data_IF_462250456979
#
_entry.id   IF_462250456979
#
_cell.length_a   1.000
_cell.length_b   1.000
_cell.length_c   1.000
_cell.angle_alpha   90.00
_cell.angle_beta   90.00
_cell.angle_gamma   90.00
#
_symmetry.space_group_name_H-M   'P 1'
#
loop_
_entity.id
_entity.type
_entity.pdbx_description
1 polymer ?
#
# COMPACT_ATOMS: atom_id res chain seq x y z
N UNK A 1 -0.55 -8.07 8.90
CA UNK A 1 -1.72 -8.24 8.65
C UNK A 1 -1.65 -7.05 7.45
N UNK A 2 -2.69 -6.67 6.63
CA UNK A 2 -2.58 -5.68 5.72
C UNK A 2 -4.27 -5.03 5.84
N UNK A 3 -4.26 -4.04 4.79
CA UNK A 3 -5.39 -3.72 4.42
C UNK A 3 -5.49 -3.34 3.30
N UNK A 4 -6.53 -3.84 2.40
CA UNK A 4 -6.76 -3.87 0.53
C UNK A 4 -7.55 -2.67 0.41
N UNK A 5 -7.12 -1.36 -0.49
CA UNK A 5 -8.16 -1.06 -1.32
C UNK A 5 -8.23 -0.83 -2.85
N UNK A 6 -9.17 -1.37 -2.95
CA UNK A 6 -9.56 -2.00 -4.35
C UNK A 6 -9.59 -0.40 -5.57
N UNK A 7 -9.02 -0.63 -6.87
CA UNK A 7 -9.51 0.27 -7.64
C UNK A 7 -10.15 -0.11 -8.86
N UNK A 8 -11.22 0.13 -9.38
CA UNK A 8 -11.59 -0.27 -10.82
C UNK A 8 -11.02 0.17 -11.90
N UNK A 9 -10.62 -0.04 -12.87
CA UNK A 9 -9.95 0.63 -14.09
C UNK A 9 -10.28 -0.05 -15.15
N UNK A 10 -10.24 0.62 -16.51
CA UNK A 10 -10.82 0.29 -17.85
C UNK A 10 -9.37 0.02 -18.50
N UNK A 11 -9.14 -0.98 -19.13
CA UNK A 11 -7.26 -1.29 -19.22
C UNK A 11 -7.99 -0.84 -20.94
N UNK A 12 -7.06 -1.14 -22.17
CA UNK A 12 -6.28 -0.71 -23.25
C UNK A 12 -7.53 -1.58 -24.22
N UNK A 13 -8.14 -2.84 -23.60
CA UNK A 13 -9.26 -3.46 -24.32
C UNK A 13 -10.84 -2.42 -24.05
N UNK A 14 -10.86 -1.68 -23.39
CA UNK A 14 -11.98 -1.04 -22.50
C UNK A 14 -12.65 -1.81 -21.78
N UNK A 15 -12.18 -3.02 -20.92
CA UNK A 15 -12.52 -3.84 -20.23
C UNK A 15 -12.02 -3.46 -18.75
N UNK A 16 -13.59 -3.59 -18.00
CA UNK A 16 -13.23 -3.23 -16.59
C UNK A 16 -12.44 -3.75 -15.41
N UNK A 17 -11.50 -3.90 -15.26
CA UNK A 17 -10.24 -4.91 -13.86
C UNK A 17 -10.19 -4.31 -12.57
N UNK A 18 -10.28 -5.35 -11.78
CA UNK A 18 -9.61 -4.93 -10.65
C UNK A 18 -8.03 -4.81 -10.37
N UNK A 19 -7.44 -3.45 -9.83
CA UNK A 19 -6.29 -3.62 -9.28
C UNK A 19 -6.21 -2.44 -7.72
N UNK A 20 -5.12 -3.09 -6.96
CA UNK A 20 -5.03 -2.63 -5.56
C UNK A 20 -4.11 -2.19 -4.88
N UNK A 21 -3.98 -1.48 -3.69
CA UNK A 21 -2.83 -1.27 -2.84
C UNK A 21 -2.80 -1.85 -1.59
N UNK A 22 -2.66 -2.00 -0.64
CA UNK A 22 -2.31 -2.59 0.58
C UNK A 22 -1.24 -2.34 1.64
N UNK A 23 -1.78 -1.88 2.87
CA UNK A 23 -0.82 -0.83 3.49
C UNK A 23 -0.70 -1.91 5.00
N UNK A 24 -0.04 -1.65 5.62
CA UNK A 24 0.06 -2.44 7.11
C UNK A 24 -0.94 -2.21 7.95
N UNK A 25 -1.58 -2.94 8.58
CA UNK A 25 -2.12 -2.57 9.52
C UNK A 25 -1.45 -2.34 10.77
N UNK A 26 -1.50 -1.36 11.54
CA UNK A 26 -0.79 -0.60 12.74
C UNK A 26 -0.92 -1.99 14.25
N UNK A 27 -0.60 -3.02 13.73
CA UNK A 27 -0.62 -3.64 14.44
C UNK A 27 0.19 -5.06 14.99
N UNK A 28 0.91 -5.49 15.42
CA UNK A 28 1.66 -6.73 15.98
C UNK A 28 1.22 -7.79 16.05
N UNK A 29 0.77 -9.04 16.01
CA UNK A 29 0.26 -10.06 16.51
C UNK A 29 1.18 -11.32 17.09
N UNK A 30 0.50 -12.02 17.84
CA UNK A 30 1.94 -13.12 19.10
C UNK A 30 2.14 -13.85 17.66
N UNK A 31 1.27 -14.27 16.55
CA UNK A 31 1.41 -15.28 15.12
C UNK A 31 1.50 -14.14 13.88
N UNK A 32 1.87 -15.43 13.00
CA UNK A 32 1.34 -15.18 11.55
C UNK A 32 0.11 -15.29 11.43
N UNK A 33 -0.87 -14.26 11.24
CA UNK A 33 -2.27 -14.26 11.15
C UNK A 33 -2.59 -14.71 9.80
N UNK A 34 -3.19 -15.40 9.54
CA UNK A 34 -3.79 -16.15 8.07
C UNK A 34 -5.32 -15.99 7.83
N UNK A 35 -5.83 -16.01 8.20
CA UNK A 35 -7.66 -15.87 8.75
C UNK A 35 -7.85 -14.80 9.40
N UNK A 36 -9.15 -13.88 8.94
CA UNK A 36 -9.99 -12.99 9.89
C UNK A 36 -11.04 -13.43 9.24
N UNK A 37 -12.09 -13.43 10.66
CA UNK A 37 -13.67 -13.31 10.40
C UNK A 37 -14.44 -12.09 11.01
N UNK A 38 -15.37 -11.69 10.78
CA UNK A 38 -16.11 -10.77 11.90
C UNK A 38 -16.86 -11.45 12.20
N UNK A 39 -17.48 -11.53 13.52
CA UNK A 39 -18.67 -12.44 14.73
C UNK A 39 -19.94 -11.91 14.46
N UNK A 40 -20.81 -12.63 13.64
CA UNK A 40 -22.07 -12.12 13.75
C UNK A 40 -22.94 -11.56 14.65
N UNK A 41 -22.70 -12.72 16.10
CA UNK A 41 -22.78 -12.15 17.22
C UNK A 41 -22.86 -11.15 17.92
N UNK A 42 -21.46 -10.77 17.67
CA UNK A 42 -21.09 -9.70 18.43
C UNK A 42 -20.16 -8.46 17.82
N UNK A 43 -19.98 -8.25 16.47
CA UNK A 43 -19.69 -7.63 15.69
C UNK A 43 -18.13 -7.48 15.60
N UNK A 44 -17.52 -8.29 16.39
CA UNK A 44 -15.71 -7.69 16.78
C UNK A 44 -15.14 -8.83 15.85
N UNK A 45 -14.02 -8.54 15.02
CA UNK A 45 -13.05 -8.71 14.37
C UNK A 45 -12.40 -10.06 15.02
N UNK A 46 -12.46 -11.19 14.97
CA UNK A 46 -11.33 -12.40 15.29
C UNK A 46 -10.43 -12.46 13.84
N UNK A 47 -8.79 -12.90 14.94
CA UNK A 47 -7.86 -13.27 13.84
C UNK A 47 -7.29 -14.73 14.16
N UNK A 48 -6.45 -14.98 13.01
CA UNK A 48 -5.85 -16.75 13.73
C UNK A 48 -5.27 -17.15 13.03
N UNK A 49 -4.10 -17.61 13.52
CA UNK A 49 -2.70 -17.57 13.12
C UNK A 49 -1.42 -18.81 13.97
N UNK A 50 -0.39 -19.03 13.10
CA UNK A 50 -0.03 -19.71 13.53
C UNK A 50 1.62 -19.44 13.28
N UNK A 51 2.95 -20.16 13.62
CA UNK A 51 4.19 -20.15 12.96
C UNK A 51 4.14 -20.73 12.55
N UNK A 52 5.25 -20.47 11.20
CA UNK A 52 4.91 -20.98 9.97
C UNK A 52 5.18 -20.59 8.51
N UNK A 53 4.37 -19.55 8.38
CA UNK A 53 3.56 -18.61 7.29
C UNK A 53 5.03 -17.28 7.38
N UNK A 54 5.17 -17.01 8.57
CA UNK A 54 6.20 -15.52 8.78
C UNK A 54 7.37 -16.42 9.41
N UNK A 55 8.00 -17.72 8.98
CA UNK A 55 9.17 -18.34 9.47
C UNK A 55 10.47 -17.41 9.29
N UNK A 56 10.14 -16.71 8.57
CA UNK A 56 11.61 -15.84 8.15
C UNK A 56 11.27 -14.34 8.88
N UNK A 57 10.35 -13.69 8.84
CA UNK A 57 10.00 -12.33 9.63
C UNK A 57 9.85 -11.77 10.83
N UNK A 58 9.87 -12.47 12.18
CA UNK A 58 10.16 -11.80 13.49
C UNK A 58 10.35 -13.03 14.35
N UNK A 59 11.17 -13.00 15.16
CA UNK A 59 11.66 -13.82 16.21
C UNK A 59 10.15 -14.00 17.40
N UNK A 60 10.49 -15.00 18.19
CA UNK A 60 9.67 -15.33 18.94
C UNK A 60 7.97 -15.36 18.81
N UNK A 61 7.82 -15.41 17.78
CA UNK A 61 6.39 -15.96 17.40
C UNK A 61 5.85 -17.06 18.27
N UNK A 62 4.04 -17.18 18.86
CA UNK A 62 3.88 -18.11 19.69
C UNK A 62 3.38 -19.28 18.77
N UNK A 63 3.37 -20.59 18.54
CA UNK A 63 3.18 -21.75 17.64
C UNK A 63 1.63 -21.35 16.96
N UNK A 64 0.44 -20.76 17.88
CA UNK A 64 -1.07 -20.50 17.29
C UNK A 64 -1.51 -19.39 18.23
N UNK A 65 -2.28 -18.94 17.81
CA UNK A 65 -3.13 -18.50 18.67
C UNK A 65 -4.37 -17.68 17.55
N UNK A 66 -5.19 -17.34 19.06
CA UNK A 66 -7.08 -16.54 18.67
C UNK A 66 -6.97 -15.53 19.03
N UNK A 67 -6.84 -14.07 18.29
CA UNK A 67 -6.65 -12.64 19.06
C UNK A 67 -8.22 -12.23 17.90
N UNK A 68 -8.62 -11.79 19.25
CA UNK A 68 -9.97 -10.42 19.28
C UNK A 68 -9.64 -8.59 19.09
N UNK A 69 -9.82 -8.34 17.42
CA UNK A 69 -9.50 -7.10 17.86
C UNK A 69 -10.51 -6.18 17.94
N UNK A 70 -10.36 -5.34 18.53
CA UNK A 70 -11.44 -4.02 18.89
C UNK A 70 -11.08 -2.54 18.65
N UNK A 71 -11.73 -2.10 18.38
CA UNK A 71 -11.80 -0.46 17.94
C UNK A 71 -12.24 -0.47 19.88
N UNK A 72 -10.72 0.84 20.09
CA UNK A 72 -10.69 1.43 21.71
C UNK A 72 -11.25 2.71 21.68
N UNK A 73 -11.77 2.79 20.25
CA UNK A 73 -12.57 4.39 19.95
C UNK A 73 -11.53 5.73 20.15
N UNK A 74 -10.43 5.41 20.03
CA UNK A 74 -9.02 6.28 19.55
C UNK A 74 -9.28 5.95 17.65
N UNK A 75 -8.29 7.46 18.06
CA UNK A 75 -8.44 7.87 16.36
C UNK A 75 -7.27 7.09 15.83
N UNK A 76 -7.32 6.72 14.65
CA UNK A 76 -5.99 5.62 14.05
C UNK A 76 -5.91 6.76 12.74
N UNK A 77 -4.93 6.90 12.86
CA UNK A 77 -3.64 7.79 11.67
C UNK A 77 -3.71 6.35 10.49
N UNK A 78 -4.29 7.03 9.14
CA UNK A 78 -3.57 5.96 8.41
C UNK A 78 -4.23 6.20 6.88
N UNK A 79 -4.00 5.56 5.69
CA UNK A 79 -4.24 5.90 4.66
C UNK A 79 -5.35 5.18 4.31
N UNK A 80 -6.79 5.74 3.96
CA UNK A 80 -8.01 5.36 3.43
C UNK A 80 -8.02 4.87 1.82
N UNK A 81 -7.60 5.53 0.74
CA UNK A 81 -7.53 5.05 -0.38
C UNK A 81 -6.81 5.47 -0.98
N UNK A 82 -6.35 3.87 -1.96
CA UNK A 82 -5.61 4.42 -2.84
C UNK A 82 -5.79 4.10 -4.66
N UNK A 83 -5.46 5.20 -5.31
CA UNK A 83 -5.77 4.68 -6.83
C UNK A 83 -4.71 5.69 -7.62
N UNK A 84 -4.56 4.79 -9.22
CA UNK A 84 -3.59 5.17 -9.87
C UNK A 84 -4.79 6.03 -10.61
N UNK A 85 -3.89 6.98 -11.30
CA UNK A 85 -4.27 8.21 -12.61
C UNK A 85 -3.06 7.94 -13.53
N UNK A 86 -3.38 8.27 -14.68
CA UNK A 86 -2.47 8.16 -15.92
C UNK A 86 -0.55 8.57 -15.45
N UNK A 87 -0.83 9.54 -14.91
CA UNK A 87 0.84 10.22 -14.35
C UNK A 87 0.70 10.55 -12.72
N UNK A 88 0.23 9.94 -12.09
CA UNK A 88 -0.28 10.53 -10.55
C UNK A 88 -0.88 9.09 -9.83
N UNK A 89 0.05 8.48 -7.91
CA UNK A 89 -0.93 7.89 -7.93
C UNK A 89 -1.42 9.26 -6.95
N UNK A 90 -2.45 8.58 -6.30
CA UNK A 90 -3.37 9.65 -5.60
C UNK A 90 -3.86 8.59 -4.05
N UNK A 91 -3.85 9.69 -2.64
CA UNK A 91 -3.53 8.44 -1.39
C UNK A 91 -4.29 9.51 -0.76
N UNK A 92 -5.62 9.54 -0.11
CA UNK A 92 -6.17 9.69 0.92
C UNK A 92 -5.99 8.77 2.02
N UNK A 93 -5.92 10.30 3.22
CA UNK A 93 -5.90 10.24 4.83
C UNK A 93 -6.68 10.39 5.47
N UNK A 94 -6.86 9.87 6.50
CA UNK A 94 -8.14 10.05 7.70
C UNK A 94 -7.31 11.85 8.42
N UNK A 95 -6.55 11.95 8.13
CA UNK A 95 -5.85 12.96 9.39
C UNK A 95 -5.65 13.86 8.28
N UNK A 96 -5.42 15.60 8.82
CA UNK A 96 -5.28 16.79 8.14
C UNK A 96 -3.15 16.21 7.63
N UNK A 97 -2.57 16.67 6.76
CA UNK A 97 -1.06 16.75 6.33
C UNK A 97 -0.71 17.80 6.58
N UNK A 98 0.70 18.13 7.20
CA UNK A 98 1.41 19.06 6.68
C UNK A 98 1.89 19.70 5.52
N UNK A 99 1.52 20.87 4.57
CA UNK A 99 1.39 20.86 3.32
C UNK A 99 2.46 20.91 2.66
N UNK A 100 3.66 21.48 3.78
CA UNK A 100 5.39 21.86 3.97
C UNK A 100 6.21 20.31 3.67
N UNK A 101 5.46 19.55 4.53
CA UNK A 101 6.15 18.17 4.65
C UNK A 101 5.91 17.10 3.07
N UNK A 102 4.82 17.50 2.81
CA UNK A 102 3.83 16.78 1.72
C UNK A 102 5.04 17.30 0.55
N UNK A 103 5.04 18.46 0.10
CA UNK A 103 5.38 18.82 -1.16
C UNK A 103 6.62 18.72 -0.96
N UNK A 104 7.82 18.14 -0.24
CA UNK A 104 8.67 17.98 -0.28
C UNK A 104 8.93 16.23 -0.88
N UNK A 105 9.59 16.38 -1.95
CA UNK A 105 9.84 15.51 -2.77
C UNK A 105 10.66 14.03 -2.42
N UNK A 106 11.41 14.61 -1.27
CA UNK A 106 13.03 13.47 -0.68
C UNK A 106 12.21 12.72 0.68
N UNK A 107 10.49 12.98 0.90
CA UNK A 107 9.61 12.66 1.50
C UNK A 107 9.31 11.37 1.20
N UNK A 108 9.92 11.16 -0.32
CA UNK A 108 9.22 9.75 -0.86
C UNK A 108 10.21 9.10 -1.32
N UNK A 109 10.12 7.19 -1.48
CA UNK A 109 10.74 6.77 -2.12
C UNK A 109 9.89 6.02 -3.15
N UNK A 110 9.66 5.76 -4.46
CA UNK A 110 9.02 5.09 -5.01
C UNK A 110 9.73 4.11 -5.78
N UNK A 111 9.66 2.30 -5.54
CA UNK A 111 10.31 1.41 -6.94
C UNK A 111 9.18 0.59 -7.15
N UNK A 112 9.67 -0.03 -8.38
CA UNK A 112 8.74 -0.91 -9.14
C UNK A 112 9.61 -2.14 -9.48
N UNK A 113 8.64 -3.70 -9.54
CA UNK A 113 9.35 -4.59 -9.97
C UNK A 113 8.00 -5.28 -10.25
N UNK A 114 8.52 -6.08 -11.67
CA UNK A 114 7.46 -7.44 -12.30
C UNK A 114 8.41 -8.86 -11.60
N UNK A 115 7.51 -10.13 -11.28
CA UNK A 115 7.74 -11.44 -11.25
C UNK A 115 7.97 -11.91 -12.54
N UNK A 116 9.18 -13.27 -12.57
CA UNK A 116 8.93 -13.91 -13.47
C UNK A 116 8.57 -15.48 -13.16
N UNK A 117 6.69 -15.68 -13.71
CA UNK A 117 6.79 -17.24 -13.77
C UNK A 117 7.73 -18.12 -13.88
N UNK A 118 8.14 -18.66 -13.02
CA UNK A 118 9.40 -19.64 -13.25
C UNK A 118 8.72 -21.29 -12.55
N UNK A 119 9.24 -22.22 -12.97
CA UNK A 119 9.48 -23.67 -12.36
C UNK A 119 9.96 -23.50 -11.03
N UNK A 120 10.48 -23.11 -10.69
CA UNK A 120 11.28 -22.70 -9.43
C UNK A 120 10.62 -21.96 -8.16
N UNK A 121 10.53 -22.11 -6.84
CA UNK A 121 10.00 -21.64 -6.37
C UNK A 121 10.32 -20.30 -5.48
N UNK A 122 9.58 -19.13 -5.94
CA UNK A 122 9.95 -17.45 -5.79
C UNK A 122 10.12 -17.01 -7.18
N UNK A 123 10.35 -15.72 -7.14
CA UNK A 123 10.69 -14.81 -8.25
C UNK A 123 11.62 -14.09 -7.49
N UNK A 124 12.85 -13.52 -8.49
CA UNK A 124 13.56 -12.30 -7.96
C UNK A 124 12.84 -11.10 -8.54
N UNK A 125 13.05 -9.83 -8.20
CA UNK A 125 12.37 -8.62 -8.35
C UNK A 125 13.40 -8.67 -10.09
N UNK A 126 12.03 -8.19 -10.69
CA UNK A 126 12.79 -7.69 -12.55
C UNK A 126 12.07 -6.77 -12.74
N UNK A 127 13.24 -5.65 -13.20
CA UNK A 127 12.36 -4.00 -13.82
C UNK A 127 12.21 -4.57 -14.71
N UNK A 128 10.67 -3.39 -14.69
CA UNK A 128 9.55 -3.63 -15.63
C UNK A 128 9.89 -3.42 -16.94
N UNK A 129 10.77 -2.62 -17.48
CA UNK A 129 11.21 -2.06 -18.64
C UNK A 129 12.32 -3.20 -19.53
N UNK A 130 13.17 -3.21 -18.90
CA UNK A 130 14.44 -4.01 -19.15
C UNK A 130 14.10 -5.40 -18.98
N UNK A 131 13.60 -5.91 -17.93
CA UNK A 131 13.81 -7.28 -18.03
C UNK A 131 14.86 -8.09 -17.15
N UNK A 132 15.65 -7.24 -16.38
CA UNK A 132 16.91 -7.13 -16.12
C UNK A 132 16.54 -7.66 -14.36
N UNK A 133 17.57 -8.06 -13.87
CA UNK A 133 17.22 -8.38 -11.76
C UNK A 133 17.59 -7.03 -12.20
N UNK A 134 16.72 -6.44 -11.04
CA UNK A 134 16.21 -5.41 -10.04
C UNK A 134 15.00 -5.08 -10.00
N UNK A 135 15.10 -3.72 -9.18
CA UNK A 135 13.56 -2.87 -9.26
C UNK A 135 14.09 -1.52 -9.90
N UNK A 136 13.17 -0.89 -10.92
CA UNK A 136 12.91 0.40 -11.29
C UNK A 136 12.88 1.39 -10.15
N UNK A 137 13.60 2.25 -9.55
CA UNK A 137 13.34 3.83 -8.95
C UNK A 137 12.60 4.69 -10.16
N UNK A 138 11.05 5.25 -9.29
CA UNK A 138 10.08 5.94 -10.20
C UNK A 138 10.85 7.62 -9.73
N UNK A 139 11.41 8.17 -10.33
CA UNK A 139 11.01 9.94 -10.27
C UNK A 139 9.51 10.51 -10.16
N UNK A 140 9.63 11.02 -8.87
CA UNK A 140 8.53 11.72 -8.30
C UNK A 140 8.29 13.44 -8.52
N UNK A 141 8.06 13.47 -9.39
CA UNK A 141 8.51 15.30 -9.78
C UNK A 141 8.14 16.13 -8.86
N UNK A 142 6.56 15.94 -8.46
CA UNK A 142 6.00 16.86 -7.48
C UNK A 142 5.14 15.97 -6.87
N UNK A 143 4.75 16.76 -5.05
CA UNK A 143 3.69 16.18 -4.87
C UNK A 143 2.89 17.74 -4.29
N UNK A 144 1.66 17.43 -4.49
CA UNK A 144 0.57 18.18 -4.38
C UNK A 144 -0.89 17.77 -3.02
N UNK A 145 -0.02 18.71 -2.35
CA UNK A 145 -1.84 18.15 -1.24
C UNK A 145 -3.09 19.21 -1.69
N UNK A 146 -4.29 18.03 -2.12
CA UNK A 146 -5.24 19.12 -2.29
C UNK A 146 -5.96 19.63 -0.56
N UNK A 147 -6.91 20.95 -1.49
CA UNK A 147 -7.42 21.89 -0.24
C UNK A 147 -8.15 21.03 0.79
N UNK A 148 -8.44 19.70 0.75
CA UNK A 148 -9.18 18.61 1.89
C UNK A 148 -8.25 18.76 3.16
N UNK A 149 -6.65 19.03 2.61
CA UNK A 149 -5.47 18.99 3.69
C UNK A 149 -5.42 16.78 4.06
N UNK A 150 -6.24 16.33 3.19
CA UNK A 150 -6.23 15.17 3.10
C UNK A 150 -5.88 14.37 2.09
N UNK A 151 -5.73 14.39 0.54
CA UNK A 151 -5.57 13.94 -0.70
C UNK A 151 -4.85 14.34 -1.27
N UNK A 152 -3.38 13.65 -0.94
CA UNK A 152 -2.23 13.68 -1.56
C UNK A 152 -2.18 12.98 -3.05
N UNK A 153 -1.79 14.07 -4.07
CA UNK A 153 -1.23 13.42 -5.19
C UNK A 153 0.29 13.20 -5.97
N UNK A 154 0.82 12.46 -5.75
CA UNK A 154 2.60 12.06 -6.55
C UNK A 154 2.25 12.22 -8.22
N UNK A 155 3.09 13.43 -8.26
CA UNK A 155 3.04 13.16 -10.31
C UNK A 155 4.25 12.14 -10.55
N UNK A 156 4.29 11.03 -11.04
CA UNK A 156 5.26 10.21 -11.96
C UNK A 156 4.55 9.87 -13.18
N UNK A 157 5.99 10.51 -13.78
CA UNK A 157 5.38 10.44 -15.48
C UNK A 157 5.68 9.06 -15.97
N UNK A 158 6.82 8.06 -15.51
CA UNK A 158 6.89 6.82 -15.89
C UNK A 158 6.57 5.75 -15.14
N UNK A 159 4.84 6.59 -14.59
CA UNK A 159 4.47 5.41 -14.19
C UNK A 159 3.51 4.32 -15.03
N UNK A 160 3.55 2.91 -15.31
CA UNK A 160 3.42 1.78 -15.88
C UNK A 160 2.80 0.63 -15.24
N UNK A 161 2.18 -0.32 -15.93
CA UNK A 161 1.85 -1.46 -15.45
C UNK A 161 2.69 -1.70 -14.94
N UNK A 162 2.75 -2.47 -13.18
CA UNK A 162 3.92 -3.65 -12.71
C UNK A 162 3.04 -4.37 -11.67
N UNK A 163 3.74 -5.49 -11.84
CA UNK A 163 3.60 -6.29 -10.66
C UNK A 163 3.42 -6.16 -8.93
N UNK A 164 4.44 -5.09 -8.68
CA UNK A 164 4.79 -4.14 -7.61
C UNK A 164 5.51 -2.73 -7.63
N UNK A 165 4.58 -2.26 -7.19
CA UNK A 165 5.58 -0.99 -6.90
C UNK A 165 5.43 -0.70 -5.46
N UNK A 166 6.29 -0.16 -4.62
CA UNK A 166 6.53 0.38 -3.10
C UNK A 166 7.15 1.37 -3.03
N UNK A 167 5.97 2.05 -2.48
CA UNK A 167 6.36 3.48 -2.56
C UNK A 167 6.05 3.51 -0.76
N UNK A 168 7.40 4.62 0.04
CA UNK A 168 7.45 4.89 1.09
C UNK A 168 7.70 6.16 1.68
N UNK A 169 6.85 6.54 2.71
CA UNK A 169 6.06 7.60 2.59
C UNK A 169 6.91 8.26 4.02
N UNK A 170 7.67 9.82 4.48
CA UNK A 170 7.94 9.76 5.63
C UNK A 170 7.20 11.42 5.72
N UNK A 171 6.06 11.46 6.23
CA UNK A 171 5.22 12.67 6.32
C UNK A 171 5.20 13.52 8.22
N UNK A 172 4.57 14.40 8.20
CA UNK A 172 3.85 14.98 9.45
C UNK A 172 2.62 15.06 8.92
N UNK A 173 1.48 15.20 10.48
CA UNK A 173 0.23 15.94 10.20
C UNK A 173 0.47 17.56 10.04
N UNK A 174 -0.17 18.15 10.21
CA UNK A 174 -0.63 20.17 10.22
C UNK A 174 -0.25 20.11 11.79
N UNK A 175 -0.14 19.76 12.84
CA UNK A 175 0.45 19.79 14.42
C UNK A 175 2.17 19.36 14.30
N UNK A 176 2.90 18.50 13.31
CA UNK A 176 3.97 18.19 13.37
C UNK A 176 4.18 16.92 13.89
N UNK A 177 3.41 16.16 14.00
CA UNK A 177 3.52 14.51 14.53
C UNK A 177 3.42 13.70 13.22
N UNK A 178 4.81 13.15 13.37
CA UNK A 178 5.46 12.60 12.35
C UNK A 178 4.86 11.12 12.22
N UNK A 179 4.66 10.86 10.54
CA UNK A 179 3.87 9.64 9.92
C UNK A 179 4.87 8.96 9.03
N UNK A 180 4.85 7.85 9.17
CA UNK A 180 5.87 6.86 8.16
C UNK A 180 5.31 5.54 7.99
N UNK A 181 5.04 5.63 6.77
CA UNK A 181 4.04 4.54 6.19
C UNK A 181 4.71 3.77 4.72
N UNK A 182 4.60 2.76 4.77
CA UNK A 182 4.53 1.68 3.34
C UNK A 182 3.13 1.37 2.44
N UNK A 183 3.54 1.94 1.15
CA UNK A 183 2.43 1.47 0.52
C UNK A 183 2.80 0.24 -0.89
N UNK A 184 2.20 -0.78 -0.95
CA UNK A 184 2.35 -1.54 -1.74
C UNK A 184 1.28 -1.78 -2.72
N UNK A 185 1.38 -1.94 -4.32
CA UNK A 185 0.08 -1.54 -5.27
C UNK A 185 0.32 -2.39 -6.33
N UNK A 186 -0.83 -3.22 -6.50
CA UNK A 186 -0.47 -4.07 -7.97
C UNK A 186 -0.92 -2.88 -8.83
N UNK A 187 -0.44 -3.18 -10.10
CA UNK A 187 -0.99 -1.91 -11.62
C UNK A 187 -1.32 -2.68 -12.61
N UNK A 188 -2.25 -3.26 -12.66
CA UNK A 188 -2.77 -4.00 -13.78
C UNK A 188 -3.10 -2.97 -15.50
N UNK A 189 -3.37 -1.58 -15.10
CA UNK A 189 -3.57 -0.42 -16.02
C UNK A 189 -3.10 0.87 -15.91
N UNK A 190 -3.19 1.36 -16.43
CA UNK A 190 -2.82 2.85 -16.33
C UNK A 190 -4.40 3.40 -16.71
N UNK A 191 -5.09 4.11 -15.92
CA UNK A 191 -6.18 5.17 -16.48
C UNK A 191 -5.91 5.52 -17.97
N UNK A 192 -6.66 6.19 -18.82
CA UNK A 192 -6.90 7.05 -19.40
C UNK A 192 -6.78 8.36 -18.53
N UNK A 193 -6.21 9.61 -19.06
CA UNK A 193 -6.74 10.93 -18.49
C UNK A 193 -8.12 10.87 -18.52
N UNK A 194 -8.73 11.47 -17.77
CA UNK A 194 -10.06 11.91 -17.55
C UNK A 194 -10.39 13.17 -18.88
N UNK A 195 -11.36 12.85 -19.62
CA UNK A 195 -11.49 13.43 -20.44
C UNK A 195 -12.41 15.04 -20.34
#
# INVERSE_FOLDING_TARGET
MYYLMQQEVTNEEGELITQAAIVQCPHDFGTGIMRGRVNPFDGQVYVTGMNGWNENGRAGLADGGIYRVRYTGKPTRMVTQCEVYSDTLKLTFNFELDRQSTQNVSSYVAEQWNYQWTRGYGSANYHPVTGEVGKQRLLIEQAKLDRDGKTLRLHIPDLQPADQLHLQMKLTDDVGTPFTEDVYWTIHAIPAPPQ
#
